data_IF_839674313942
#
_entry.id   IF_839674313942
#
_cell.length_a   1.000
_cell.length_b   1.000
_cell.length_c   1.000
_cell.angle_alpha   90.00
_cell.angle_beta   90.00
_cell.angle_gamma   90.00
#
_symmetry.space_group_name_H-M   'P 1'
#
loop_
_entity.id
_entity.type
_entity.pdbx_description
1 polymer ?
#
# COMPACT_ATOMS: atom_id res chain seq x y z
N UNK A 1 3.54 -21.76 -11.83
CA UNK A 1 2.26 -21.12 -10.43
C UNK A 1 1.89 -20.98 -11.04
N UNK A 2 0.94 -20.68 -9.81
CA UNK A 2 -0.91 -20.51 -9.40
C UNK A 2 -1.16 -19.62 -8.07
N UNK A 3 -1.18 -18.89 -8.43
CA UNK A 3 -1.76 -17.77 -7.33
C UNK A 3 -3.31 -18.10 -6.85
N UNK A 4 -3.57 -18.59 -6.22
CA UNK A 4 -5.37 -18.47 -5.41
C UNK A 4 -5.47 -17.29 -4.46
N UNK A 5 -6.25 -16.33 -4.46
CA UNK A 5 -6.21 -15.29 -3.42
C UNK A 5 -7.09 -16.35 -1.92
N UNK A 6 -6.79 -15.49 -1.02
CA UNK A 6 -7.14 -16.51 0.00
C UNK A 6 -6.75 -15.44 1.58
N UNK A 7 -6.40 -14.26 1.19
CA UNK A 7 -6.42 -13.36 2.22
C UNK A 7 -7.85 -12.60 2.46
N UNK A 8 -7.55 -11.91 3.29
CA UNK A 8 -8.56 -11.26 4.11
C UNK A 8 -10.27 -11.60 4.04
N UNK A 9 -9.81 -12.88 4.42
CA UNK A 9 -11.27 -13.59 4.82
C UNK A 9 -12.19 -13.10 6.11
N UNK A 10 -12.51 -12.07 6.41
CA UNK A 10 -12.84 -11.09 7.43
C UNK A 10 -14.44 -11.96 7.25
N UNK A 11 -15.09 -12.22 6.54
CA UNK A 11 -16.77 -12.78 6.43
C UNK A 11 -16.06 -14.47 7.07
N UNK A 12 -14.83 -14.80 7.47
CA UNK A 12 -14.93 -16.48 7.55
C UNK A 12 -15.24 -16.25 9.31
N UNK A 13 -16.34 -17.26 9.63
CA UNK A 13 -16.50 -17.53 11.11
C UNK A 13 -17.70 -16.38 11.24
N UNK A 14 -18.13 -15.76 10.32
CA UNK A 14 -19.19 -15.26 10.36
C UNK A 14 -20.40 -15.73 9.93
N UNK A 15 -21.51 -15.20 9.45
CA UNK A 15 -22.54 -15.78 9.07
C UNK A 15 -22.85 -17.14 8.33
N UNK A 16 -23.38 -17.34 7.36
CA UNK A 16 -23.31 -19.29 7.06
C UNK A 16 -22.38 -19.73 7.73
N UNK A 17 -20.87 -19.39 7.81
CA UNK A 17 -20.06 -20.49 8.43
C UNK A 17 -19.46 -19.96 9.95
N UNK A 18 -20.69 -19.52 10.80
CA UNK A 18 -20.69 -19.34 12.43
C UNK A 18 -20.20 -20.63 12.86
N UNK A 19 -21.24 -21.43 13.00
CA UNK A 19 -21.78 -22.91 13.69
C UNK A 19 -20.68 -23.29 13.45
N UNK A 20 -19.84 -23.66 12.40
CA UNK A 20 -18.94 -24.38 11.50
C UNK A 20 -17.52 -24.16 12.31
N UNK A 21 -17.31 -22.33 12.63
CA UNK A 21 -16.24 -21.76 13.36
C UNK A 21 -16.63 -22.33 14.46
N UNK A 22 -17.42 -22.13 14.85
CA UNK A 22 -17.93 -22.16 16.58
C UNK A 22 -17.29 -23.78 17.37
N UNK A 23 -17.65 -24.57 16.22
CA UNK A 23 -16.76 -26.19 16.32
C UNK A 23 -15.78 -26.35 16.19
N UNK A 24 -14.95 -26.10 15.42
CA UNK A 24 -14.06 -26.54 14.43
C UNK A 24 -12.74 -25.06 14.49
N UNK A 25 -13.00 -23.90 14.86
CA UNK A 25 -12.29 -22.91 15.02
C UNK A 25 -11.52 -21.88 13.30
N UNK A 26 -11.95 -20.87 13.97
CA UNK A 26 -11.83 -20.17 12.16
C UNK A 26 -10.64 -20.64 11.27
N UNK A 27 -9.39 -20.82 12.07
CA UNK A 27 -8.10 -20.84 11.59
C UNK A 27 -8.30 -22.52 10.98
N UNK A 28 -8.75 -23.31 11.33
CA UNK A 28 -8.83 -24.56 11.07
C UNK A 28 -9.67 -25.04 9.15
N UNK A 29 -10.79 -24.34 9.45
CA UNK A 29 -11.87 -23.69 8.47
C UNK A 29 -10.85 -23.63 7.30
N UNK A 30 -9.92 -22.33 7.52
CA UNK A 30 -9.17 -21.52 6.56
C UNK A 30 -8.62 -22.98 5.94
N UNK A 31 -7.31 -23.24 6.97
CA UNK A 31 -6.12 -23.93 6.74
C UNK A 31 -6.80 -25.13 5.57
N UNK A 32 -8.20 -25.83 6.02
CA UNK A 32 -9.13 -27.07 5.17
C UNK A 32 -9.20 -26.58 4.18
N UNK A 33 -9.67 -25.65 3.60
CA UNK A 33 -10.10 -24.93 2.60
C UNK A 33 -8.87 -24.49 2.05
N UNK A 34 -7.77 -23.86 2.12
CA UNK A 34 -6.33 -23.67 1.79
C UNK A 34 -5.67 -24.96 0.86
N UNK A 35 -5.75 -26.02 2.02
CA UNK A 35 -5.44 -27.23 1.87
C UNK A 35 -5.53 -28.23 0.83
N UNK A 36 -7.13 -28.04 0.67
CA UNK A 36 -8.08 -28.94 -0.64
C UNK A 36 -7.58 -28.00 -1.66
N UNK A 37 -7.79 -26.58 -1.73
CA UNK A 37 -7.54 -25.57 -3.21
C UNK A 37 -5.69 -26.41 -3.21
N UNK A 38 -4.59 -26.32 -2.62
CA UNK A 38 -3.04 -26.48 -3.19
C UNK A 38 -3.25 -27.94 -3.32
N UNK A 39 -4.04 -28.79 -3.33
CA UNK A 39 -3.94 -30.03 -3.09
C UNK A 39 -3.95 -30.11 -5.04
N UNK A 40 -5.36 -30.27 -5.21
CA UNK A 40 -5.72 -29.87 -6.68
C UNK A 40 -4.73 -29.69 -7.56
N UNK A 41 -3.95 -28.29 -6.82
CA UNK A 41 -3.27 -27.21 -7.76
C UNK A 41 -1.88 -28.42 -8.04
N UNK A 42 -1.48 -28.67 -7.05
CA UNK A 42 -0.33 -29.91 -6.89
C UNK A 42 0.15 -31.12 -7.92
N UNK A 43 -1.61 -31.91 -7.95
CA UNK A 43 -2.05 -33.05 -9.03
C UNK A 43 -2.17 -32.63 -9.99
N UNK A 44 -2.58 -31.16 -10.74
CA UNK A 44 -2.44 -30.75 -12.03
C UNK A 44 -1.02 -29.81 -12.57
N UNK A 45 0.00 -30.69 -11.47
CA UNK A 45 1.43 -30.22 -11.89
C UNK A 45 1.56 -28.51 -11.93
N UNK A 46 0.72 -27.75 -10.73
CA UNK A 46 1.05 -26.27 -10.36
C UNK A 46 1.95 -26.36 -9.10
N UNK A 47 2.45 -25.44 -9.23
CA UNK A 47 3.05 -24.88 -8.33
C UNK A 47 1.93 -23.74 -7.00
N UNK A 48 1.35 -24.16 -5.94
CA UNK A 48 0.04 -23.25 -5.31
C UNK A 48 1.09 -22.06 -4.85
N UNK A 49 0.53 -20.75 -5.07
CA UNK A 49 1.26 -19.97 -4.23
C UNK A 49 -0.11 -18.83 -3.49
N UNK A 50 -0.74 -18.82 -1.77
CA UNK A 50 -1.22 -17.63 -1.51
C UNK A 50 -0.85 -16.99 -0.94
N UNK A 51 -1.89 -15.83 -0.15
CA UNK A 51 -1.73 -14.56 0.64
C UNK A 51 -1.71 -14.90 1.81
N UNK A 52 -0.53 -14.86 3.13
CA UNK A 52 -0.40 -15.39 3.72
C UNK A 52 -0.79 -14.39 5.44
N UNK A 53 -1.74 -13.45 5.12
CA UNK A 53 -1.72 -12.92 6.38
C UNK A 53 -3.11 -13.65 7.31
N UNK A 54 -3.38 -14.66 7.06
CA UNK A 54 -4.47 -15.59 8.06
C UNK A 54 -3.26 -16.25 8.37
N UNK A 55 -2.66 -16.67 8.29
CA UNK A 55 -1.59 -17.44 8.84
C UNK A 55 -0.78 -17.07 9.88
N UNK A 56 -0.13 -15.87 9.73
CA UNK A 56 0.44 -15.18 11.07
C UNK A 56 0.22 -15.35 12.17
N UNK A 57 -0.75 -15.66 12.79
CA UNK A 57 -1.76 -15.83 13.52
C UNK A 57 -1.36 -17.20 14.35
N UNK A 58 -1.14 -18.14 12.81
CA UNK A 58 -1.09 -19.97 13.59
C UNK A 58 0.03 -20.05 12.72
N UNK A 59 0.65 -20.21 12.32
CA UNK A 59 2.45 -20.35 11.53
C UNK A 59 2.55 -21.45 11.50
N UNK A 60 2.46 -22.36 12.32
CA UNK A 60 2.57 -23.83 12.42
C UNK A 60 1.59 -24.90 11.57
N UNK A 61 0.45 -24.47 11.54
CA UNK A 61 -0.61 -24.80 10.53
C UNK A 61 0.22 -24.21 8.94
N UNK A 62 1.25 -24.17 8.52
CA UNK A 62 2.19 -24.33 7.38
C UNK A 62 2.31 -25.66 7.11
N UNK A 63 2.78 -26.65 8.23
CA UNK A 63 3.43 -27.63 8.08
C UNK A 63 2.59 -28.53 7.56
N UNK A 64 0.73 -28.48 7.55
CA UNK A 64 -0.01 -29.24 6.77
C UNK A 64 -0.16 -29.04 5.68
N UNK A 65 0.21 -28.19 4.70
CA UNK A 65 0.03 -27.78 3.40
C UNK A 65 1.24 -28.10 2.73
N UNK A 66 1.18 -28.35 1.39
CA UNK A 66 2.23 -29.08 0.45
C UNK A 66 2.82 -28.76 0.74
N UNK A 67 4.48 -29.15 0.62
CA UNK A 67 5.91 -28.28 0.94
C UNK A 67 6.05 -27.65 -0.45
N UNK A 68 5.62 -27.78 -1.12
CA UNK A 68 5.33 -27.27 -2.98
C UNK A 68 5.30 -25.68 -2.59
N UNK A 69 4.26 -25.43 -1.51
CA UNK A 69 3.28 -24.37 -1.74
C UNK A 69 3.97 -23.15 -1.40
N UNK A 70 3.94 -21.83 -1.81
CA UNK A 70 4.85 -20.69 -1.37
C UNK A 70 3.43 -19.72 -0.93
N UNK A 71 4.29 -19.17 0.65
CA UNK A 71 3.66 -18.02 0.88
C UNK A 71 3.99 -16.74 0.66
N UNK A 72 3.20 -15.95 0.03
CA UNK A 72 3.38 -14.58 -0.01
C UNK A 72 3.23 -13.65 0.81
N UNK A 73 4.17 -13.47 1.58
CA UNK A 73 3.91 -13.00 2.90
C UNK A 73 4.04 -10.88 3.22
N UNK A 74 2.99 -10.57 2.97
CA UNK A 74 2.59 -9.52 3.12
C UNK A 74 2.66 -8.12 3.85
N UNK A 75 2.84 -7.20 3.41
CA UNK A 75 3.07 -5.99 5.12
C UNK A 75 3.35 -4.86 4.14
N UNK A 76 2.93 -3.77 4.52
CA UNK A 76 2.88 -2.14 4.26
C UNK A 76 3.41 -1.36 4.53
N UNK A 77 3.21 -1.59 6.10
CA UNK A 77 3.76 -0.55 6.93
C UNK A 77 5.33 0.12 6.68
N UNK A 78 5.65 1.07 7.00
CA UNK A 78 7.29 1.42 6.86
C UNK A 78 7.87 0.95 8.05
N UNK A 79 7.39 0.74 8.78
CA UNK A 79 8.29 -0.05 10.08
C UNK A 79 7.66 -1.81 10.27
N UNK A 80 7.40 -2.24 9.14
CA UNK A 80 6.93 -3.86 8.90
C UNK A 80 7.38 -4.50 10.23
N UNK A 81 6.74 -5.58 10.48
CA UNK A 81 7.38 -6.46 11.83
C UNK A 81 7.89 -7.40 11.24
N UNK A 82 9.33 -7.94 11.47
CA UNK A 82 10.34 -8.63 11.78
C UNK A 82 9.63 -10.14 12.33
N UNK A 83 8.51 -10.03 13.03
CA UNK A 83 8.30 -11.53 13.93
C UNK A 83 7.41 -12.34 12.86
N UNK A 84 6.69 -11.71 12.09
CA UNK A 84 5.80 -12.59 10.86
C UNK A 84 6.93 -13.17 10.21
N UNK A 85 7.47 -12.73 9.67
CA UNK A 85 8.32 -13.22 8.62
C UNK A 85 9.46 -14.06 9.09
N UNK A 86 9.71 -14.08 10.28
CA UNK A 86 11.01 -14.98 10.94
C UNK A 86 9.78 -16.77 11.54
N UNK A 87 8.67 -16.10 12.03
CA UNK A 87 7.95 -17.30 12.05
C UNK A 87 7.37 -18.40 11.31
N UNK A 88 7.31 -17.75 10.11
CA UNK A 88 6.89 -18.09 8.82
C UNK A 88 8.65 -18.64 8.39
N UNK A 89 9.63 -18.83 8.25
CA UNK A 89 10.26 -19.12 7.98
C UNK A 89 11.09 -20.23 8.81
N UNK A 90 10.74 -20.24 10.40
CA UNK A 90 10.45 -21.26 11.41
C UNK A 90 10.03 -22.55 10.97
N UNK A 91 8.83 -22.20 10.20
CA UNK A 91 8.02 -23.65 9.97
C UNK A 91 8.71 -24.26 8.91
N UNK A 92 9.88 -23.87 8.28
CA UNK A 92 10.33 -24.18 7.21
C UNK A 92 9.63 -23.69 5.87
N UNK A 93 9.04 -23.05 5.57
CA UNK A 93 7.74 -22.81 4.56
C UNK A 93 8.39 -21.73 3.41
N UNK A 94 8.15 -22.16 2.48
CA UNK A 94 8.85 -21.49 1.43
C UNK A 94 7.88 -19.88 0.84
N UNK A 95 8.65 -19.03 1.33
CA UNK A 95 8.38 -17.75 1.11
C UNK A 95 8.52 -16.42 0.44
N UNK A 96 7.78 -15.34 -0.36
CA UNK A 96 8.23 -14.31 -1.24
C UNK A 96 7.85 -12.97 -0.11
N UNK A 97 8.52 -12.29 0.23
CA UNK A 97 8.43 -11.49 0.51
C UNK A 97 7.73 -10.21 0.15
N UNK A 98 6.60 -9.67 0.10
CA UNK A 98 5.61 -8.79 -0.41
C UNK A 98 5.69 -6.88 -0.31
N UNK A 99 6.34 -6.71 -0.36
CA UNK A 99 6.17 -4.69 0.24
C UNK A 99 5.07 -4.70 -1.19
N UNK A 100 4.99 -3.06 -0.41
CA UNK A 100 4.07 -2.10 -1.51
C UNK A 100 4.71 -0.95 -2.38
N UNK A 101 4.18 -0.22 -2.94
CA UNK A 101 4.49 1.05 -3.46
C UNK A 101 3.52 1.88 -3.12
N UNK A 102 2.81 1.69 -2.43
CA UNK A 102 2.09 2.60 -1.48
C UNK A 102 1.15 3.35 -2.24
N UNK A 103 0.64 3.19 -3.18
CA UNK A 103 -0.14 4.07 -4.72
C UNK A 103 -1.73 4.10 -3.72
N UNK A 104 -1.96 3.03 -3.69
CA UNK A 104 -3.50 2.82 -2.77
C UNK A 104 -3.68 4.03 -2.47
N UNK A 105 -5.30 4.35 -2.61
CA UNK A 105 -6.33 5.34 -1.80
C UNK A 105 -5.72 6.68 -1.58
N UNK A 106 -4.53 6.96 -2.24
CA UNK A 106 -3.78 8.22 -2.37
C UNK A 106 -4.39 8.89 -3.94
N UNK A 107 -3.93 10.16 -3.61
CA UNK A 107 -3.71 11.23 -4.75
C UNK A 107 -2.13 11.09 -5.75
N UNK A 108 -1.28 10.74 -4.81
CA UNK A 108 0.34 10.19 -5.04
C UNK A 108 0.97 9.01 -4.04
N UNK A 109 1.65 8.68 -4.75
CA UNK A 109 2.24 7.07 -3.60
C UNK A 109 3.01 8.07 -2.31
N UNK A 110 2.74 7.27 -1.80
CA UNK A 110 3.52 7.76 -0.47
C UNK A 110 5.02 6.92 -0.25
N UNK A 111 5.53 7.44 -1.26
CA UNK A 111 7.20 7.69 -1.80
C UNK A 111 8.01 7.46 -0.82
N UNK A 112 8.15 8.15 0.49
CA UNK A 112 9.12 7.73 1.71
C UNK A 112 8.71 6.30 2.52
N UNK A 113 7.11 6.04 2.67
CA UNK A 113 7.11 4.97 3.20
C UNK A 113 6.99 3.76 2.56
N UNK A 114 7.39 3.52 1.10
CA UNK A 114 7.61 2.98 0.04
C UNK A 114 8.93 2.49 0.22
N UNK A 115 9.88 3.39 0.25
CA UNK A 115 11.17 3.21 0.17
C UNK A 115 11.63 2.24 1.57
N UNK A 116 10.94 2.92 2.73
CA UNK A 116 11.23 2.52 4.31
C UNK A 116 10.73 0.88 4.02
N UNK A 117 9.62 0.49 3.79
CA UNK A 117 9.18 -0.43 3.40
C UNK A 117 9.81 -1.95 2.28
N UNK A 118 10.18 -1.10 1.78
CA UNK A 118 10.22 -2.27 0.29
C UNK A 118 11.84 -2.27 1.01
N UNK A 119 12.95 -1.23 1.33
CA UNK A 119 14.12 -1.75 1.61
C UNK A 119 14.54 -2.61 3.14
N UNK A 120 13.00 -2.63 4.11
CA UNK A 120 12.99 -3.72 5.26
C UNK A 120 12.54 -4.95 4.39
N UNK A 121 11.44 -5.38 3.81
CA UNK A 121 11.28 -6.40 3.37
C UNK A 121 12.24 -7.48 2.62
N UNK A 122 13.06 -6.53 1.54
CA UNK A 122 13.89 -7.24 1.30
C UNK A 122 14.70 -7.16 2.30
N UNK A 123 15.73 -6.62 3.05
CA UNK A 123 16.37 -7.14 3.88
C UNK A 123 15.79 -8.44 4.64
N UNK A 124 14.51 -7.95 5.47
CA UNK A 124 14.01 -10.02 5.77
C UNK A 124 14.04 -10.99 4.90
N UNK A 125 14.00 -11.21 3.62
CA UNK A 125 13.75 -11.50 2.80
C UNK A 125 15.50 -12.37 2.42
N UNK A 126 16.27 -11.26 2.49
CA UNK A 126 18.05 -12.16 2.57
C UNK A 126 18.29 -13.02 3.92
N UNK A 127 17.44 -12.12 5.10
CA UNK A 127 18.16 -12.50 6.44
C UNK A 127 17.08 -13.98 6.85
N UNK A 128 16.01 -14.37 6.18
CA UNK A 128 15.16 -15.17 6.34
C UNK A 128 14.98 -16.25 5.19
N UNK A 129 16.23 -16.26 4.53
CA UNK A 129 15.96 -16.76 2.95
C UNK A 129 14.56 -16.80 2.18
N UNK A 130 13.98 -15.89 2.40
CA UNK A 130 12.77 -16.10 1.54
C UNK A 130 13.21 -16.40 -0.09
N UNK A 131 12.79 -17.01 -0.99
CA UNK A 131 12.89 -16.77 -2.52
C UNK A 131 12.79 -16.04 -3.48
N UNK A 132 12.43 -14.84 -2.77
CA UNK A 132 12.58 -13.24 -3.26
C UNK A 132 11.88 -11.90 -3.15
N UNK A 133 11.14 -11.16 -3.68
CA UNK A 133 10.20 -10.12 -3.59
C UNK A 133 9.45 -10.49 -4.18
N UNK A 134 7.82 -9.81 -4.15
CA UNK A 134 7.47 -9.77 -4.87
C UNK A 134 6.68 -8.22 -4.69
N UNK A 135 7.47 -7.23 -5.19
CA UNK A 135 6.98 -5.79 -5.03
C UNK A 135 5.24 -5.26 -4.97
N UNK A 136 4.54 -5.19 -5.19
CA UNK A 136 2.87 -4.46 -5.07
C UNK A 136 2.61 -3.23 -5.14
N UNK A 137 1.77 -3.29 -6.33
CA UNK A 137 1.01 -2.24 -6.50
C UNK A 137 -0.63 -2.07 -6.53
N UNK A 138 -1.69 -1.70 -5.43
CA UNK A 138 -2.69 -1.65 -5.57
C UNK A 138 -3.68 -0.90 -6.08
N UNK A 139 -4.70 -1.07 -6.42
CA UNK A 139 -5.64 0.02 -6.26
C UNK A 139 -7.14 -0.26 -6.10
N UNK A 140 -6.79 0.01 -4.61
CA UNK A 140 -8.09 -0.09 -4.11
C UNK A 140 -8.78 1.05 -3.88
N UNK A 141 -9.93 0.56 -4.14
CA UNK A 141 -11.09 1.86 -4.14
C UNK A 141 -11.35 2.41 -5.89
N UNK A 142 -10.83 1.95 -6.42
CA UNK A 142 -11.03 2.37 -7.83
C UNK A 142 -9.31 3.33 -8.11
N UNK A 143 -8.37 3.06 -7.56
CA UNK A 143 -7.08 3.60 -8.09
C UNK A 143 -6.86 5.32 -8.63
N UNK A 144 -7.30 6.47 -7.50
CA UNK A 144 -7.77 7.69 -8.10
C UNK A 144 -6.15 7.90 -8.61
N UNK A 145 -5.05 7.67 -7.94
CA UNK A 145 -3.90 7.78 -7.82
C UNK A 145 -3.18 8.27 -9.64
N UNK A 146 -2.42 8.73 -10.75
CA UNK A 146 -1.50 8.11 -11.73
C UNK A 146 -0.45 7.44 -11.57
N UNK A 147 -0.65 5.81 -12.37
CA UNK A 147 0.53 4.70 -11.81
C UNK A 147 1.90 5.24 -12.13
N UNK A 148 1.81 6.52 -12.87
CA UNK A 148 3.75 7.00 -13.27
C UNK A 148 4.19 7.27 -11.88
N UNK A 149 3.40 7.77 -10.56
CA UNK A 149 3.99 7.57 -9.29
C UNK A 149 4.84 6.58 -8.48
N UNK A 150 3.97 5.21 -8.99
CA UNK A 150 4.55 4.07 -8.69
C UNK A 150 5.93 3.83 -9.10
N UNK A 151 6.65 4.44 -10.27
CA UNK A 151 7.41 4.16 -10.76
C UNK A 151 8.93 4.23 -9.73
N UNK A 152 8.98 5.42 -8.81
CA UNK A 152 10.17 5.12 -7.56
C UNK A 152 9.82 4.10 -7.00
N UNK A 153 8.75 4.18 -6.35
CA UNK A 153 8.86 2.36 -5.88
C UNK A 153 9.04 1.18 -6.61
N UNK A 154 8.91 0.73 -7.99
CA UNK A 154 9.40 -0.06 -8.48
C UNK A 154 10.52 -0.11 -8.61
N UNK A 155 11.27 1.17 -8.85
CA UNK A 155 12.56 1.27 -8.84
C UNK A 155 13.46 0.60 -7.69
N UNK A 156 13.04 1.16 -6.46
CA UNK A 156 13.17 0.73 -5.12
C UNK A 156 12.92 -0.96 -4.95
N UNK A 157 12.06 -1.42 -5.41
CA UNK A 157 11.82 -3.06 -5.37
C UNK A 157 12.72 -3.41 -6.37
N UNK A 158 13.28 -3.14 -7.14
CA UNK A 158 14.56 -3.94 -8.28
C UNK A 158 16.00 -3.82 -7.72
N UNK A 159 15.85 -2.64 -6.98
CA UNK A 159 17.48 -2.00 -6.60
C UNK A 159 17.76 -2.78 -5.25
N UNK A 160 17.02 -2.87 -4.55
CA UNK A 160 16.80 -3.80 -2.99
C UNK A 160 16.66 -4.88 -2.87
N UNK A 161 15.69 -5.59 -3.87
CA UNK A 161 15.95 -7.01 -4.27
C UNK A 161 17.47 -7.46 -5.00
N UNK A 162 18.19 -6.88 -5.79
CA UNK A 162 19.19 -7.13 -6.63
C UNK A 162 20.10 -7.09 -5.67
N UNK A 163 20.27 -6.12 -5.28
CA UNK A 163 21.39 -5.62 -4.03
C UNK A 163 21.28 -5.31 -2.74
N UNK A 164 21.89 -6.07 -2.21
CA UNK A 164 21.33 -6.07 -0.31
C UNK A 164 22.29 -4.69 0.09
N UNK A 165 22.58 -3.82 -0.46
CA UNK A 165 23.26 -2.56 0.23
C UNK A 165 22.38 -1.59 0.10
N UNK A 166 22.44 -1.08 1.38
CA UNK A 166 21.45 -0.06 1.67
C UNK A 166 21.55 1.63 1.22
N UNK A 167 21.07 1.96 0.23
CA UNK A 167 21.14 2.96 -0.18
C UNK A 167 20.40 4.25 0.34
N UNK A 168 21.05 5.31 0.89
CA UNK A 168 20.08 6.30 1.48
C UNK A 168 18.89 7.13 0.70
N UNK A 169 17.58 7.33 1.29
CA UNK A 169 16.85 7.52 0.38
C UNK A 169 16.73 8.76 -0.33
N UNK A 170 17.29 10.13 0.10
CA UNK A 170 17.50 11.21 -0.38
C UNK A 170 18.98 11.24 -1.64
N UNK A 171 19.84 10.01 -1.88
CA UNK A 171 20.92 9.52 -2.81
C UNK A 171 20.46 9.21 -3.78
N UNK A 172 19.48 7.92 -3.47
CA UNK A 172 18.64 6.78 -4.43
C UNK A 172 17.29 7.60 -5.08
N UNK A 173 17.17 8.86 -4.43
CA UNK A 173 16.13 9.59 -5.31
C UNK A 173 16.78 10.36 -6.13
N UNK A 174 17.79 10.94 -6.02
CA UNK A 174 18.66 12.04 -6.61
C UNK A 174 19.14 10.82 -8.21
N UNK A 175 19.42 9.59 -7.75
CA UNK A 175 19.95 8.63 -8.63
C UNK A 175 18.64 8.63 -9.80
N UNK A 176 17.76 8.13 -8.99
CA UNK A 176 15.87 8.16 -10.06
C UNK A 176 15.81 9.07 -11.04
N UNK A 177 15.63 10.50 -10.16
CA UNK A 177 15.44 11.89 -10.49
C UNK A 177 16.71 12.20 -11.67
N UNK A 178 17.63 11.61 -12.08
CA UNK A 178 18.54 11.85 -13.05
C UNK A 178 18.32 10.98 -13.87
N UNK A 179 18.48 9.45 -13.62
CA UNK A 179 18.65 8.52 -15.00
C UNK A 179 17.24 8.40 -15.75
N UNK A 180 16.07 8.03 -14.31
CA UNK A 180 15.11 7.36 -15.21
C UNK A 180 13.85 9.27 -15.78
N UNK A 181 14.01 10.27 -14.96
CA UNK A 181 13.73 11.17 -15.37
C UNK A 181 14.31 12.31 -16.23
N UNK A 182 15.68 12.19 -16.37
CA UNK A 182 16.70 13.17 -16.87
C UNK A 182 16.32 14.45 -16.26
N UNK A 183 16.17 14.46 -14.88
CA UNK A 183 16.07 15.34 -14.39
C UNK A 183 17.62 15.99 -13.92
N UNK A 184 17.82 17.05 -14.38
CA UNK A 184 19.54 17.36 -14.14
C UNK A 184 19.23 18.04 -12.66
N UNK A 185 18.87 18.65 -12.02
CA UNK A 185 19.02 18.93 -10.52
C UNK A 185 18.95 18.28 -9.27
N UNK A 186 18.16 17.02 -10.17
CA UNK A 186 17.92 15.70 -9.12
C UNK A 186 16.98 15.86 -8.21
N UNK A 187 16.24 16.57 -7.97
CA UNK A 187 15.27 16.81 -6.90
C UNK A 187 14.13 15.94 -7.45
N UNK A 188 13.52 15.83 -8.06
CA UNK A 188 12.25 15.86 -8.57
C UNK A 188 11.68 14.71 -7.73
N UNK A 189 11.97 13.48 -7.31
CA UNK A 189 11.53 12.14 -7.10
C UNK A 189 11.45 12.83 -5.45
N UNK A 190 12.04 13.35 -4.92
CA UNK A 190 12.26 14.01 -3.58
C UNK A 190 11.49 15.14 -2.95
N UNK A 191 10.91 16.13 -4.37
CA UNK A 191 9.57 16.93 -4.11
C UNK A 191 8.61 16.16 -4.49
N UNK A 192 8.45 15.03 -5.40
CA UNK A 192 7.08 13.99 -5.19
C UNK A 192 6.92 13.52 -4.20
N UNK A 193 7.77 13.03 -3.12
CA UNK A 193 8.13 12.47 -1.83
C UNK A 193 6.73 13.35 -1.14
N UNK A 194 6.80 14.95 -1.42
CA UNK A 194 6.71 15.56 -0.70
C UNK A 194 5.06 16.09 -0.28
N UNK A 195 4.14 15.43 -1.41
CA UNK A 195 2.46 15.90 -2.55
C UNK A 195 2.34 15.39 -1.39
N UNK A 196 2.37 13.76 -0.86
CA UNK A 196 1.28 12.68 -0.20
C UNK A 196 0.92 13.39 1.46
N UNK A 197 2.09 14.45 1.81
CA UNK A 197 1.65 14.72 3.12
C UNK A 197 0.77 15.83 2.88
N UNK A 198 -0.05 16.34 2.35
CA UNK A 198 -0.51 17.42 1.79
C UNK A 198 -2.42 17.01 1.63
N UNK A 199 -2.32 16.15 1.33
CA UNK A 199 -3.88 15.25 1.65
C UNK A 199 -4.55 15.14 3.14
N UNK A 200 -5.13 16.11 3.36
CA UNK A 200 -6.12 15.99 4.76
C UNK A 200 -7.07 15.63 4.98
N UNK A 201 -8.12 15.32 3.89
CA UNK A 201 -9.21 14.18 4.06
C UNK A 201 -8.72 13.49 2.36
N UNK A 202 -8.36 12.14 2.79
CA UNK A 202 -7.55 11.18 1.78
C UNK A 202 -9.03 10.57 0.70
N UNK A 203 -8.75 10.01 -0.33
CA UNK A 203 -9.56 9.28 -0.97
C UNK A 203 -10.32 8.34 0.13
N UNK A 204 -9.82 7.34 0.99
CA UNK A 204 -10.34 6.17 2.13
C UNK A 204 -11.15 6.68 2.30
N UNK A 205 -11.16 8.07 3.32
CA UNK A 205 -12.03 8.45 4.35
C UNK A 205 -13.39 9.31 3.85
N UNK A 206 -13.09 9.63 2.60
CA UNK A 206 -13.96 9.81 1.81
C UNK A 206 -14.99 8.05 1.18
N UNK A 207 -14.18 7.62 0.46
CA UNK A 207 -15.36 6.45 -0.19
C UNK A 207 -15.80 5.78 1.73
N UNK A 208 -14.96 5.56 2.53
CA UNK A 208 -15.63 5.25 3.78
C UNK A 208 -16.97 5.60 4.33
N UNK A 209 -16.69 7.03 3.94
CA UNK A 209 -17.64 8.01 4.73
C UNK A 209 -18.96 7.86 3.67
N UNK A 210 -18.95 8.00 2.04
CA UNK A 210 -19.87 7.35 1.22
C UNK A 210 -20.40 6.15 1.40
N UNK A 211 -19.87 5.06 1.63
CA UNK A 211 -20.12 3.90 2.12
C UNK A 211 -21.08 3.83 3.35
N UNK A 212 -20.49 4.48 4.11
CA UNK A 212 -21.22 4.72 5.28
C UNK A 212 -22.50 5.42 5.49
N UNK A 213 -22.67 6.56 4.95
CA UNK A 213 -24.12 7.41 4.65
C UNK A 213 -24.68 6.99 3.64
N UNK A 214 -24.38 6.12 2.62
CA UNK A 214 -25.46 5.77 1.74
C UNK A 214 -25.76 4.04 1.66
N UNK A 215 -24.63 3.46 1.82
CA UNK A 215 -24.75 1.89 1.88
C UNK A 215 -25.02 1.20 3.56
N UNK A 216 -25.09 2.07 4.22
CA UNK A 216 -25.08 1.71 5.84
C UNK A 216 -24.29 0.69 6.05
N UNK A 217 -22.75 0.58 5.71
CA UNK A 217 -21.76 -0.28 6.29
C UNK A 217 -21.08 0.37 7.57
N UNK A 218 -21.22 -0.49 8.46
CA UNK A 218 -20.58 0.15 9.61
C UNK A 218 -19.06 0.84 9.66
N UNK A 219 -18.73 1.66 10.20
CA UNK A 219 -17.68 2.28 10.63
C UNK A 219 -16.98 1.34 12.03
N UNK A 220 -15.48 1.38 11.50
CA UNK A 220 -14.94 0.24 12.72
C UNK A 220 -15.26 1.56 14.15
N UNK A 221 -15.16 0.60 15.43
CA UNK A 221 -15.47 1.60 16.49
C UNK A 221 -14.03 2.71 16.28
N UNK A 222 -14.10 3.41 17.09
CA UNK A 222 -13.20 4.56 17.30
C UNK A 222 -12.47 5.51 15.71
N UNK A 223 -13.42 4.61 14.66
CA UNK A 223 -12.72 5.43 13.69
C UNK A 223 -13.33 6.90 13.05
N UNK A 224 -12.11 8.00 13.22
CA UNK A 224 -12.87 9.25 12.62
C UNK A 224 -12.56 9.87 11.22
N UNK A 225 -13.33 9.40 10.52
CA UNK A 225 -12.85 10.01 9.04
C UNK A 225 -12.63 11.89 9.13
N UNK A 226 -12.89 12.54 9.66
CA UNK A 226 -12.44 13.88 9.49
C UNK A 226 -11.47 14.24 10.52
N UNK A 227 -10.39 13.30 10.78
CA UNK A 227 -9.40 13.58 12.06
C UNK A 227 -8.26 14.51 11.49
N UNK A 228 -8.70 15.77 11.78
CA UNK A 228 -7.62 16.53 11.30
C UNK A 228 -7.86 17.81 10.28
N UNK A 229 -8.90 17.50 10.02
CA UNK A 229 -9.98 18.24 8.96
C UNK A 229 -10.21 19.25 9.52
N UNK A 230 -9.41 20.32 9.33
CA UNK A 230 -9.73 21.62 9.83
C UNK A 230 -9.68 23.01 8.60
N UNK A 231 -9.85 23.79 8.98
CA UNK A 231 -9.81 25.32 8.17
C UNK A 231 -8.49 25.65 8.03
N UNK A 232 -7.24 25.55 8.97
CA UNK A 232 -6.18 25.78 9.85
C UNK A 232 -5.35 24.57 8.95
N UNK A 233 -5.75 23.63 8.98
CA UNK A 233 -4.77 22.01 8.19
C UNK A 233 -4.73 22.37 6.69
N UNK A 234 -6.25 22.69 6.17
CA UNK A 234 -6.59 22.81 5.00
C UNK A 234 -5.54 24.16 4.20
N UNK A 235 -5.71 25.22 4.68
CA UNK A 235 -4.88 26.48 4.49
C UNK A 235 -3.42 25.86 4.24
N UNK A 236 -3.20 25.20 5.52
CA UNK A 236 -1.40 24.70 5.40
C UNK A 236 -1.50 23.77 4.35
N UNK A 237 -1.91 22.95 4.11
CA UNK A 237 -1.42 22.32 2.98
C UNK A 237 -1.58 22.89 1.73
N UNK A 238 -3.39 24.08 1.47
CA UNK A 238 -2.77 24.68 0.28
C UNK A 238 -1.55 25.46 -0.33
N UNK A 239 -1.12 26.02 0.96
CA UNK A 239 0.47 26.91 1.09
C UNK A 239 1.48 26.30 0.47
N UNK A 240 1.70 24.98 1.22
CA UNK A 240 2.44 24.03 0.93
C UNK A 240 2.43 23.39 -0.03
N UNK A 241 1.46 22.91 -0.59
CA UNK A 241 0.71 22.54 -2.26
C UNK A 241 1.62 23.98 -3.27
N UNK A 242 1.47 24.76 -2.80
CA UNK A 242 1.99 25.96 -4.21
C UNK A 242 3.49 25.85 -3.59
N UNK A 243 4.02 25.75 -2.99
CA UNK A 243 5.79 25.76 -2.80
C UNK A 243 6.12 24.36 -3.27
N UNK A 244 5.61 23.45 -3.42
CA UNK A 244 6.00 21.89 -3.60
C UNK A 244 5.76 22.32 -5.22
N UNK A 245 4.66 23.22 -5.70
CA UNK A 245 4.47 23.24 -6.84
C UNK A 245 5.91 24.03 -7.80
N UNK A 246 5.99 24.81 -7.25
CA UNK A 246 7.31 25.69 -7.81
C UNK A 246 8.89 24.58 -7.41
N UNK A 247 8.97 24.22 -6.34
CA UNK A 247 9.98 23.33 -6.79
C UNK A 247 10.09 22.08 -7.90
N UNK A 248 8.84 21.85 -8.20
CA UNK A 248 8.43 20.70 -9.18
C UNK A 248 8.72 21.27 -10.52
N UNK A 249 8.14 22.74 -10.45
CA UNK A 249 8.43 23.12 -11.77
C UNK A 249 10.09 23.57 -12.05
N UNK A 250 10.70 23.61 -11.16
CA UNK A 250 12.36 23.76 -11.64
C UNK A 250 13.11 22.45 -12.17
N UNK A 251 12.69 21.22 -11.14
CA UNK A 251 12.68 19.87 -12.20
C UNK A 251 12.50 19.89 -12.99
N UNK A 252 11.00 20.05 -13.36
CA UNK A 252 10.29 19.23 -14.67
C UNK A 252 10.63 20.56 -15.99
N UNK A 253 11.37 21.62 -15.59
CA UNK A 253 12.02 22.52 -16.61
C UNK A 253 13.25 21.81 -16.71
N UNK A 254 13.89 21.18 -16.30
CA UNK A 254 15.32 20.20 -16.40
C UNK A 254 15.23 18.87 -17.25
N UNK A 255 13.93 18.55 -17.35
CA UNK A 255 13.04 17.01 -18.09
C UNK A 255 13.38 17.22 -19.35
N UNK A 256 13.17 16.19 -20.19
CA UNK A 256 13.27 16.22 -21.88
C UNK A 256 11.48 15.58 -21.77
N UNK A 257 10.55 15.53 -21.11
CA UNK A 257 9.37 15.04 -21.29
C UNK A 257 8.76 16.34 -20.44
N UNK A 258 9.14 17.20 -20.43
CA UNK A 258 8.48 18.42 -19.36
C UNK A 258 6.82 18.48 -19.53
N UNK A 259 6.48 18.52 -20.32
CA UNK A 259 5.10 19.10 -20.61
C UNK A 259 4.25 18.04 -20.12
N UNK A 260 4.49 16.77 -20.36
CA UNK A 260 3.58 15.57 -19.63
C UNK A 260 3.72 15.58 -18.15
N UNK A 261 5.02 15.89 -17.57
CA UNK A 261 4.95 15.93 -16.10
C UNK A 261 4.55 16.66 -15.31
N UNK A 262 4.40 18.33 -16.14
CA UNK A 262 3.49 19.50 -15.68
C UNK A 262 2.31 19.21 -15.86
N UNK A 263 1.77 18.36 -16.78
CA UNK A 263 0.46 18.15 -16.90
C UNK A 263 0.26 17.07 -15.90
N UNK A 264 0.17 15.87 -15.60
CA UNK A 264 0.26 15.20 -13.96
C UNK A 264 0.08 15.75 -13.26
N UNK A 265 1.23 16.69 -12.79
CA UNK A 265 1.47 16.90 -11.68
C UNK A 265 0.22 18.05 -11.18
N UNK A 266 -0.24 19.05 -12.14
CA UNK A 266 -0.90 20.10 -12.42
C UNK A 266 -2.55 19.48 -11.99
N UNK A 267 -3.00 18.44 -12.46
CA UNK A 267 -4.41 17.60 -12.19
C UNK A 267 -3.94 16.72 -10.56
N UNK A 268 -3.05 16.36 -10.31
CA UNK A 268 -2.44 15.57 -9.07
C UNK A 268 -2.55 16.70 -7.97
N UNK A 269 -1.82 18.11 -7.92
CA UNK A 269 -2.00 18.81 -6.99
C UNK A 269 -3.32 19.58 -6.69
N UNK A 270 -3.72 19.97 -7.60
CA UNK A 270 -5.32 20.56 -8.12
C UNK A 270 -5.92 19.50 -7.06
N UNK A 271 -6.05 18.13 -7.51
CA UNK A 271 -7.03 17.13 -7.29
C UNK A 271 -6.94 17.27 -5.41
N UNK A 272 -5.65 16.94 -5.24
CA UNK A 272 -5.54 17.34 -4.02
C UNK A 272 -5.97 18.32 -2.85
N UNK A 273 -5.93 19.44 -3.47
CA UNK A 273 -6.30 20.76 -2.93
C UNK A 273 -8.06 20.73 -3.26
N UNK A 274 -8.59 20.71 -4.31
CA UNK A 274 -9.77 20.24 -4.25
C UNK A 274 -10.89 19.56 -2.91
N UNK A 275 -9.75 18.20 -3.08
CA UNK A 275 -10.32 16.60 -2.09
C UNK A 275 -10.16 17.35 -0.73
N UNK A 276 -9.68 18.16 -0.31
CA UNK A 276 -9.32 18.60 1.17
C UNK A 276 -10.56 19.66 1.07
N UNK A 277 -10.34 20.20 0.35
CA UNK A 277 -11.62 21.95 0.41
C UNK A 277 -12.94 20.75 0.33
N UNK A 278 -13.08 19.68 -0.40
CA UNK A 278 -14.49 18.67 -0.41
C UNK A 278 -14.44 18.01 1.04
N UNK A 279 -13.54 17.43 1.92
CA UNK A 279 -13.43 17.02 3.23
C UNK A 279 -14.32 18.26 4.24
N UNK A 280 -13.10 19.23 4.17
CA UNK A 280 -13.66 20.43 5.10
C UNK A 280 -14.94 20.45 5.00
N UNK A 281 -15.42 21.13 3.69
CA UNK A 281 -17.46 20.99 3.70
C UNK A 281 -18.09 20.59 4.55
N UNK A 282 -17.68 18.63 3.88
CA UNK A 282 -18.46 18.09 4.51
C UNK A 282 -18.29 17.26 5.95
N UNK A 283 -17.40 18.05 6.61
CA UNK A 283 -17.28 17.68 7.63
C UNK A 283 -17.90 18.75 8.61
N UNK A 284 -18.10 20.44 8.09
CA UNK A 284 -18.59 21.59 8.36
C UNK A 284 -20.24 21.04 8.41
N UNK A 285 -20.88 20.07 7.49
CA UNK A 285 -22.10 19.77 7.03
C UNK A 285 -22.46 18.85 8.42
N UNK A 286 -21.33 17.90 8.72
CA UNK A 286 -21.85 16.65 9.82
C UNK A 286 -22.18 17.11 11.10
N UNK A 287 -21.63 19.07 11.05
CA UNK A 287 -21.37 19.64 12.17
C UNK A 287 -22.65 20.40 12.49
N UNK A 288 -22.69 20.85 11.65
CA UNK A 288 -23.98 21.88 11.93
C UNK A 288 -25.02 21.90 10.75
N UNK A 289 -25.17 20.70 10.47
CA UNK A 289 -26.59 20.17 9.41
C UNK A 289 -26.97 21.32 8.31
N UNK A 290 -26.14 21.93 7.86
CA UNK A 290 -25.81 23.34 6.94
C UNK A 290 -24.37 23.38 6.24
N UNK A 291 -24.57 24.02 5.30
CA UNK A 291 -23.73 24.82 4.45
C UNK A 291 -23.25 26.42 4.93
N UNK A 292 -22.51 26.32 5.96
CA UNK A 292 -22.07 27.78 6.09
C UNK A 292 -20.83 28.46 5.84
N UNK A 293 -20.99 28.91 4.34
CA UNK A 293 -19.47 29.37 4.01
C UNK A 293 -19.31 30.26 4.34
#
# INVERSE_FOLDING_TARGET
RVLFRSDETFCLGKYKSKKLAEERGVHRLYIDYVKELAQFLVENGKIPMFWGDIIWNSPELMKELPESMICLNWGYAPEQREDETRAIAQTGAVQYLCPGVCGWNQWANLIENSYKNITRMCGYAAKYHGIGVLNTDWGDFGHVNDPAFSVPGMIYGAVFSWNGEKIPFAELNRMISRIEYGDTTGNYVSHLAEICGQSVFQWREAVMYYENRCLKHELEEGEDLFRGVDQAGVDAAADALRDIYKKLLESTQAMPETKKQMQLLSVTLQGIGIWNAVGLLTESMEKTGSFDM
#
